data_IF_619595390819
#
_entry.id   IF_619595390819
#
_cell.length_a   1.000
_cell.length_b   1.000
_cell.length_c   1.000
_cell.angle_alpha   90.00
_cell.angle_beta   90.00
_cell.angle_gamma   90.00
#
_symmetry.space_group_name_H-M   'P 1'
#
loop_
_entity.id
_entity.type
_entity.pdbx_description
1 polymer ?
#
# COMPACT_ATOMS: atom_id res chain seq x y z
N UNK A 1 -9.29 5.74 1.66
CA UNK A 1 -8.82 6.71 1.91
C UNK A 1 -7.76 7.52 3.08
N UNK A 2 -7.03 7.70 3.60
CA UNK A 2 -5.52 8.57 4.52
C UNK A 2 -5.37 6.96 5.21
N UNK A 3 -4.38 6.19 5.00
CA UNK A 3 -4.33 5.19 5.63
C UNK A 3 -3.62 5.37 6.48
N UNK A 4 -2.30 6.41 6.74
CA UNK A 4 -1.57 7.00 7.84
C UNK A 4 -2.45 7.22 9.15
N UNK A 5 -3.51 7.72 8.60
CA UNK A 5 -4.55 8.19 9.79
C UNK A 5 -5.10 7.25 10.82
N UNK A 6 -5.39 6.13 9.76
CA UNK A 6 -6.74 4.90 9.68
C UNK A 6 -5.15 4.28 11.15
N UNK A 7 -4.38 4.06 10.39
CA UNK A 7 -3.28 3.42 11.38
C UNK A 7 -3.14 3.72 12.47
N UNK A 8 -2.88 5.52 12.98
CA UNK A 8 -2.97 6.56 14.04
C UNK A 8 -3.58 6.39 14.37
N UNK A 9 -4.79 5.84 14.12
CA UNK A 9 -5.67 6.30 14.95
C UNK A 9 -6.38 4.69 15.59
N UNK A 10 -6.18 3.23 15.03
CA UNK A 10 -6.15 2.12 15.43
C UNK A 10 -4.69 2.00 16.95
N UNK A 11 -4.12 3.12 16.45
CA UNK A 11 -3.12 2.54 17.18
C UNK A 11 -3.00 3.04 18.47
N UNK A 12 -3.20 4.41 18.41
CA UNK A 12 -3.71 5.47 19.89
C UNK A 12 -4.66 5.16 20.53
N UNK A 13 -6.05 4.43 19.98
CA UNK A 13 -7.06 4.14 20.47
C UNK A 13 -7.03 2.56 21.40
N UNK A 14 -5.98 1.72 20.95
CA UNK A 14 -5.20 0.70 21.52
C UNK A 14 -4.89 0.87 22.97
N UNK A 15 -3.67 1.77 22.37
CA UNK A 15 -2.85 2.32 23.66
C UNK A 15 -3.19 3.03 24.68
N UNK A 16 -4.19 3.96 24.32
CA UNK A 16 -5.16 4.50 25.83
C UNK A 16 -5.91 4.16 26.21
N UNK A 17 -6.76 2.65 26.19
CA UNK A 17 -6.91 1.53 26.73
C UNK A 17 -5.86 0.81 27.43
N UNK A 18 -4.80 0.93 27.01
CA UNK A 18 -3.72 0.37 28.22
C UNK A 18 -3.21 1.36 29.07
N UNK A 19 -2.68 2.21 28.60
CA UNK A 19 -1.91 3.18 29.23
C UNK A 19 -2.06 5.15 28.76
N UNK A 20 -2.69 5.58 29.18
CA UNK A 20 -2.27 7.21 28.62
C UNK A 20 -1.04 7.67 28.66
N UNK A 21 -0.08 7.48 29.40
CA UNK A 21 1.50 7.56 29.21
C UNK A 21 1.73 7.17 28.06
N UNK A 22 1.11 5.44 27.99
CA UNK A 22 1.68 5.16 26.50
C UNK A 22 1.33 5.80 25.22
N UNK A 23 0.14 6.38 25.27
CA UNK A 23 -0.90 6.74 24.09
C UNK A 23 0.03 8.02 23.65
N UNK A 24 0.43 8.88 24.95
CA UNK A 24 0.86 10.52 25.04
C UNK A 24 2.67 10.14 24.21
N UNK A 25 3.27 8.76 24.75
CA UNK A 25 4.29 8.77 24.06
C UNK A 25 4.54 8.54 22.09
N UNK A 26 3.58 7.14 22.38
CA UNK A 26 3.54 6.94 20.61
C UNK A 26 2.69 8.48 20.12
N UNK A 27 2.51 8.93 20.31
CA UNK A 27 1.62 10.44 19.84
C UNK A 27 2.97 11.50 19.86
N UNK A 28 3.88 11.37 20.69
CA UNK A 28 4.89 12.38 20.39
C UNK A 28 6.42 11.80 19.62
N UNK A 29 6.39 10.70 19.86
CA UNK A 29 7.75 9.76 19.08
C UNK A 29 7.29 9.10 17.54
N UNK A 30 6.28 8.33 17.45
CA UNK A 30 6.10 8.07 15.84
C UNK A 30 5.43 8.83 14.45
N UNK A 31 5.86 8.38 13.86
CA UNK A 31 5.21 8.65 12.85
C UNK A 31 4.32 7.55 11.92
N UNK A 32 3.20 8.32 11.50
CA UNK A 32 2.07 7.38 10.58
C UNK A 32 1.79 7.63 9.23
N UNK A 33 3.02 8.00 8.48
CA UNK A 33 2.59 8.57 6.94
C UNK A 33 1.89 8.02 5.98
N UNK A 34 1.29 8.69 5.24
CA UNK A 34 0.13 8.07 4.40
C UNK A 34 0.79 7.61 2.73
N UNK A 35 0.25 6.47 2.66
CA UNK A 35 0.86 6.25 1.01
C UNK A 35 -0.75 5.93 0.02
N UNK A 36 0.33 6.22 -1.12
CA UNK A 36 -0.63 5.87 -2.18
C UNK A 36 -0.22 4.32 -2.71
N UNK A 37 -0.74 3.29 -2.87
CA UNK A 37 -0.01 2.24 -3.90
C UNK A 37 -0.98 1.53 -4.60
N UNK A 38 -0.34 1.55 -6.25
CA UNK A 38 -0.78 1.13 -7.25
C UNK A 38 -0.14 -0.28 -7.45
N UNK A 39 -0.51 -0.88 -8.22
CA UNK A 39 -0.42 -2.40 -8.92
C UNK A 39 -1.23 -3.56 -8.88
N UNK A 40 -1.53 -3.64 -10.06
CA UNK A 40 -2.53 -4.87 -10.12
C UNK A 40 -1.23 -6.45 -10.04
N UNK A 41 -2.15 -7.00 -8.80
CA UNK A 41 -1.19 -8.44 -8.76
C UNK A 41 -2.60 -9.34 -8.67
N UNK A 42 -2.51 -10.35 -9.62
CA UNK A 42 -3.68 -11.17 -9.51
C UNK A 42 -3.03 -11.97 -8.43
N UNK A 43 -4.27 -13.04 -7.62
CA UNK A 43 -4.01 -14.14 -6.92
C UNK A 43 -2.93 -15.15 -7.77
N UNK A 44 -1.99 -15.73 -6.59
CA UNK A 44 -1.56 -17.09 -7.68
C UNK A 44 -2.11 -18.08 -7.50
N UNK A 45 -2.22 -18.89 -9.06
CA UNK A 45 -2.91 -19.95 -9.06
C UNK A 45 -1.57 -20.99 -9.94
N UNK A 46 -2.31 -22.45 -9.85
CA UNK A 46 -1.13 -23.30 -10.36
C UNK A 46 -1.07 -23.43 -11.36
N UNK A 47 -2.00 -22.63 -12.36
CA UNK A 47 -1.65 -22.08 -13.67
C UNK A 47 -0.73 -21.19 -13.58
N UNK A 48 -0.97 -19.80 -12.93
CA UNK A 48 0.02 -18.63 -13.05
C UNK A 48 1.38 -19.15 -12.61
N UNK A 49 1.69 -20.22 -11.69
CA UNK A 49 2.75 -20.84 -11.31
C UNK A 49 3.77 -21.54 -12.39
N UNK A 50 2.81 -22.18 -12.88
CA UNK A 50 3.19 -23.13 -13.56
C UNK A 50 3.77 -22.44 -15.29
N UNK A 51 3.26 -21.21 -15.58
CA UNK A 51 3.50 -20.22 -16.40
C UNK A 51 4.92 -19.75 -16.48
N UNK A 52 4.87 -19.27 -14.65
CA UNK A 52 5.81 -18.57 -14.47
C UNK A 52 7.35 -19.48 -14.25
N UNK A 53 7.27 -20.68 -14.10
CA UNK A 53 8.47 -21.52 -13.82
C UNK A 53 8.66 -21.98 -15.59
N UNK A 54 7.83 -21.96 -16.31
CA UNK A 54 8.42 -22.08 -17.68
C UNK A 54 8.93 -21.05 -17.89
N UNK A 55 8.70 -19.65 -17.83
CA UNK A 55 9.55 -18.66 -18.21
C UNK A 55 11.15 -18.43 -17.25
N UNK A 56 11.15 -19.10 -16.49
CA UNK A 56 12.31 -18.41 -15.77
C UNK A 56 12.87 -20.09 -15.29
N UNK A 57 12.75 -21.06 -15.41
CA UNK A 57 13.01 -22.47 -15.73
C UNK A 57 13.23 -22.92 -13.94
N UNK A 58 12.61 -22.41 -13.24
CA UNK A 58 12.94 -22.62 -11.80
C UNK A 58 11.41 -22.58 -11.34
N UNK A 59 11.07 -23.73 -10.44
CA UNK A 59 9.72 -23.88 -9.54
C UNK A 59 10.04 -22.80 -8.55
N UNK A 60 9.22 -22.10 -8.23
CA UNK A 60 9.13 -21.09 -7.20
C UNK A 60 7.80 -21.00 -6.95
N UNK A 61 7.70 -21.28 -5.39
CA UNK A 61 6.19 -21.40 -4.67
C UNK A 61 5.64 -20.29 -4.11
N UNK A 62 6.30 -19.62 -4.28
CA UNK A 62 6.20 -17.77 -4.01
C UNK A 62 6.40 -16.91 -5.23
N UNK A 63 5.94 -17.44 -6.30
CA UNK A 63 6.43 -16.83 -7.52
C UNK A 63 5.14 -16.02 -7.70
N UNK A 64 5.17 -14.71 -8.14
CA UNK A 64 3.62 -13.59 -8.46
C UNK A 64 4.06 -12.91 -9.69
N UNK A 65 2.48 -13.26 -10.43
CA UNK A 65 2.74 -12.29 -11.43
C UNK A 65 2.00 -11.15 -11.48
N UNK A 66 2.62 -10.08 -11.90
CA UNK A 66 1.83 -8.67 -11.97
C UNK A 66 1.96 -7.70 -13.29
N UNK A 67 1.39 -7.24 -13.43
CA UNK A 67 1.40 -5.55 -14.60
C UNK A 67 2.98 -4.93 -14.15
N UNK A 68 3.28 -4.49 -15.78
CA UNK A 68 4.50 -3.87 -15.59
C UNK A 68 4.25 -2.28 -15.07
N UNK A 69 3.01 -2.04 -14.96
CA UNK A 69 2.84 -0.44 -14.02
C UNK A 69 2.89 -0.77 -12.57
N UNK A 70 3.70 0.09 -12.26
CA UNK A 70 3.54 0.30 -10.76
C UNK A 70 3.90 1.67 -10.51
N UNK A 71 3.91 2.21 -9.50
CA UNK A 71 3.16 3.69 -8.53
C UNK A 71 3.69 3.68 -7.09
N UNK A 72 4.40 3.82 -6.51
CA UNK A 72 3.99 4.65 -4.96
C UNK A 72 4.76 5.74 -4.87
N UNK A 73 3.52 6.34 -3.65
CA UNK A 73 3.86 7.77 -3.53
C UNK A 73 3.65 8.08 -1.81
N UNK A 74 4.40 8.29 -0.92
CA UNK A 74 5.00 8.40 0.36
C UNK A 74 4.85 9.74 0.99
N UNK A 75 4.17 10.14 1.75
CA UNK A 75 4.21 11.04 2.79
C UNK A 75 5.58 11.52 3.53
N UNK A 76 6.65 12.00 3.24
CA UNK A 76 8.17 11.80 3.91
C UNK A 76 7.99 11.85 5.72
N UNK A 77 7.72 11.40 5.99
CA UNK A 77 7.70 11.49 7.46
C UNK A 77 7.94 10.55 8.41
N UNK A 78 9.00 10.20 8.89
CA UNK A 78 9.71 9.16 9.35
C UNK A 78 10.55 9.57 9.68
N UNK A 79 10.22 8.70 11.60
CA UNK A 79 10.76 9.42 12.88
C UNK A 79 12.51 8.96 13.00
N UNK A 80 12.56 8.02 12.51
CA UNK A 80 14.02 6.95 12.39
C UNK A 80 14.65 7.13 10.57
N UNK A 81 14.79 7.75 10.27
CA UNK A 81 15.11 8.03 8.58
C UNK A 81 14.73 6.87 7.68
N UNK A 82 14.52 6.58 6.18
CA UNK A 82 13.97 5.75 5.68
C UNK A 82 15.16 5.25 4.30
N UNK A 83 15.14 4.21 3.46
CA UNK A 83 15.55 4.28 2.52
C UNK A 83 15.70 5.01 1.19
N UNK A 84 16.62 5.80 0.46
CA UNK A 84 16.45 6.90 -0.90
C UNK A 84 15.15 5.87 -1.80
N UNK A 85 13.82 5.52 -1.43
CA UNK A 85 13.09 4.83 -2.36
C UNK A 85 12.79 5.91 -3.62
N UNK A 86 13.18 6.79 -4.04
CA UNK A 86 13.15 8.35 -4.63
C UNK A 86 14.09 7.82 -5.61
N UNK A 87 14.90 7.04 -5.56
CA UNK A 87 16.13 6.41 -6.31
C UNK A 87 15.53 5.08 -7.26
N UNK A 88 14.01 4.43 -6.53
CA UNK A 88 13.98 3.57 -7.12
C UNK A 88 12.43 4.09 -8.04
N UNK A 89 11.79 5.26 -8.11
CA UNK A 89 10.84 5.96 -8.58
C UNK A 89 9.97 6.26 -7.80
N UNK A 90 9.89 5.85 -6.49
CA UNK A 90 9.26 6.14 -5.33
C UNK A 90 9.03 7.93 -5.68
N UNK A 91 7.54 8.01 -5.09
CA UNK A 91 7.46 9.55 -5.16
C UNK A 91 7.13 10.22 -3.73
N UNK A 92 8.06 10.57 -3.50
CA UNK A 92 7.74 11.20 -1.92
C UNK A 92 7.58 12.79 -1.70
N UNK A 93 6.24 12.50 -0.74
CA UNK A 93 5.46 13.81 -1.19
C UNK A 93 5.03 14.49 -0.11
N UNK A 94 4.52 15.52 0.43
CA UNK A 94 4.24 16.37 2.14
C UNK A 94 2.88 15.83 2.06
N UNK A 95 2.02 15.54 1.26
CA UNK A 95 0.26 14.79 1.36
C UNK A 95 0.48 14.46 0.16
N UNK A 96 -0.15 13.12 0.96
CA UNK A 96 -0.31 11.93 -0.57
C UNK A 96 -2.03 12.09 -0.57
N UNK A 97 -2.98 12.70 0.36
CA UNK A 97 -4.40 12.63 -0.07
C UNK A 97 -4.74 13.19 -1.25
N UNK A 98 -4.16 13.74 -2.68
CA UNK A 98 -4.70 14.34 -4.06
C UNK A 98 -4.17 13.26 -4.59
N UNK A 99 -3.32 12.32 -4.45
CA UNK A 99 -2.93 10.83 -5.27
C UNK A 99 -3.85 9.61 -4.64
N UNK A 100 -4.25 9.80 -3.33
CA UNK A 100 -5.09 8.85 -3.02
C UNK A 100 -6.77 9.08 -3.89
N UNK A 101 -7.13 9.92 -3.64
CA UNK A 101 -8.12 10.50 -4.11
C UNK A 101 -8.47 10.12 -5.58
N UNK A 102 -7.39 10.76 -6.68
CA UNK A 102 -7.11 10.30 -7.87
C UNK A 102 -7.39 8.66 -8.46
N UNK A 103 -6.42 8.08 -7.29
CA UNK A 103 -6.33 6.37 -7.96
C UNK A 103 -7.74 5.73 -7.46
N UNK A 104 -8.54 6.21 -6.23
CA UNK A 104 -9.44 5.93 -5.26
C UNK A 104 -10.32 5.39 -6.62
N UNK A 105 -10.90 6.87 -7.01
CA UNK A 105 -11.91 7.33 -8.17
C UNK A 105 -11.91 6.89 -8.98
N UNK A 106 -10.62 6.82 -9.92
CA UNK A 106 -10.12 6.60 -11.20
C UNK A 106 -10.37 5.31 -11.65
N UNK A 107 -9.39 4.73 -10.84
CA UNK A 107 -8.79 3.14 -11.37
C UNK A 107 -9.95 2.25 -10.13
N UNK A 108 -9.90 2.03 -8.60
CA UNK A 108 -10.51 1.18 -8.04
C UNK A 108 -12.17 1.61 -8.35
N UNK A 109 -12.55 3.01 -8.57
CA UNK A 109 -14.09 2.77 -8.47
C UNK A 109 -14.04 2.17 -10.29
N UNK A 110 -13.77 2.84 -11.41
CA UNK A 110 -13.39 1.72 -12.19
C UNK A 110 -13.83 0.51 -12.28
N UNK A 111 -12.44 -0.03 -11.65
CA UNK A 111 -12.68 -1.73 -11.64
C UNK A 111 -14.05 -1.95 -10.68
N UNK A 112 -14.29 -1.32 -9.99
CA UNK A 112 -15.57 -1.97 -9.40
C UNK A 112 -16.57 -2.05 -10.25
N UNK A 113 -16.76 -0.85 -11.20
CA UNK A 113 -18.44 -1.09 -11.83
C UNK A 113 -18.24 -1.88 -12.74
N UNK A 114 -17.10 -2.15 -13.76
CA UNK A 114 -16.58 -2.97 -14.15
C UNK A 114 -16.36 -4.38 -13.88
N UNK A 115 -16.13 -4.43 -12.30
CA UNK A 115 -16.42 -6.27 -11.83
C UNK A 115 -18.10 -6.23 -11.48
N UNK A 116 -18.88 -5.76 -11.21
CA UNK A 116 -19.73 -5.77 -10.72
C UNK A 116 -20.81 -5.73 -11.65
N UNK A 117 -20.77 -5.09 -12.94
CA UNK A 117 -21.97 -5.20 -14.01
C UNK A 117 -21.61 -6.09 -15.29
N UNK A 118 -20.06 -6.30 -15.43
CA UNK A 118 -19.84 -7.63 -16.32
C UNK A 118 -19.38 -8.94 -15.75
N UNK A 119 -19.65 -9.30 -14.55
CA UNK A 119 -20.68 -10.49 -14.09
C UNK A 119 -21.71 -11.07 -14.06
N UNK A 120 -22.88 -9.66 -14.38
CA UNK A 120 -24.51 -10.07 -14.13
C UNK A 120 -24.41 -10.21 -15.96
#
# INVERSE_FOLDING_TARGET
PDNGHVVKNAVLGMAEKRSPELAGWIKEHVSFPGTMVDRIVPAATDESLAEISQHLGVNDPCAISCEPFIQWVVEDNFVAGRPAWEVAGVQMVHDVLPWEEMKLRMLNGSHSFLAYLGYL
#
